data_IF_228333560114
#
_entry.id   IF_228333560114
#
_cell.length_a   1.000
_cell.length_b   1.000
_cell.length_c   1.000
_cell.angle_alpha   90.00
_cell.angle_beta   90.00
_cell.angle_gamma   90.00
#
_symmetry.space_group_name_H-M   'P 1'
#
loop_
_entity.id
_entity.type
_entity.pdbx_description
1 polymer ?
#
# COMPACT_ATOMS: atom_id res chain seq x y z
N UNK A 1 -3.02 -24.66 10.09
CA UNK A 1 -3.93 -24.29 10.95
C UNK A 1 -3.45 -22.27 11.18
N UNK A 2 -4.61 -21.99 11.11
CA UNK A 2 -4.63 -20.74 11.27
C UNK A 2 -4.00 -20.73 12.49
N UNK A 3 -3.46 -19.60 13.10
CA UNK A 3 -2.38 -18.84 13.99
C UNK A 3 -3.78 -18.08 14.70
N UNK A 4 -4.83 -17.26 14.45
CA UNK A 4 -5.60 -16.57 14.90
C UNK A 4 -4.58 -15.20 14.96
N UNK A 5 -3.43 -14.82 14.29
CA UNK A 5 -3.16 -13.73 13.83
C UNK A 5 -3.57 -12.89 12.69
N UNK A 6 -4.00 -11.34 12.50
CA UNK A 6 -4.44 -10.83 11.49
C UNK A 6 -3.09 -9.90 11.22
N UNK A 7 -2.61 -9.94 10.25
CA UNK A 7 -1.73 -9.23 9.47
C UNK A 7 -1.66 -8.35 8.12
N UNK A 8 -1.46 -6.74 8.56
CA UNK A 8 -1.83 -5.82 7.43
C UNK A 8 -0.76 -5.39 7.26
N UNK A 9 -0.22 -5.78 5.90
CA UNK A 9 1.12 -5.57 4.89
C UNK A 9 0.89 -4.33 4.16
N UNK A 10 1.49 -3.70 4.83
CA UNK A 10 1.17 -1.86 3.17
C UNK A 10 2.38 -1.36 2.85
N UNK A 11 2.77 -1.32 1.26
CA UNK A 11 4.07 -0.90 0.75
C UNK A 11 3.69 0.51 0.10
N UNK A 12 4.85 1.03 -0.64
CA UNK A 12 4.30 1.99 -2.41
C UNK A 12 3.29 3.07 -1.33
N UNK A 13 3.86 3.70 -0.35
CA UNK A 13 3.21 4.84 0.39
C UNK A 13 4.07 6.16 -0.71
N UNK A 14 5.05 6.30 -0.55
CA UNK A 14 6.07 6.41 -1.82
C UNK A 14 6.51 5.37 -3.01
N UNK A 15 6.43 6.43 -4.04
CA UNK A 15 6.34 5.32 -5.05
C UNK A 15 7.57 5.08 -5.55
N UNK A 16 8.79 5.80 -5.29
CA UNK A 16 10.14 5.24 -5.10
C UNK A 16 10.92 4.13 -4.25
N UNK A 17 10.15 4.10 -3.23
CA UNK A 17 10.45 2.79 -2.39
C UNK A 17 10.01 1.68 -2.97
N UNK A 18 11.03 1.13 -3.89
CA UNK A 18 10.49 -0.14 -4.87
C UNK A 18 10.39 -1.35 -4.05
N UNK A 19 12.05 -1.67 -3.13
CA UNK A 19 12.18 -2.59 -2.35
C UNK A 19 10.84 -3.75 -1.41
N UNK A 20 10.11 -2.80 -0.64
CA UNK A 20 8.99 -3.21 -0.19
C UNK A 20 7.64 -3.31 -1.09
N UNK A 21 7.97 -2.87 -2.39
CA UNK A 21 7.17 -3.21 -3.44
C UNK A 21 7.48 -4.51 -3.97
N UNK A 22 8.15 -4.56 -4.38
CA UNK A 22 8.83 -5.66 -5.17
C UNK A 22 8.66 -7.30 -3.74
N UNK A 23 8.72 -6.87 -3.04
CA UNK A 23 8.72 -8.24 -1.78
C UNK A 23 7.75 -8.52 -1.52
N UNK A 24 6.46 -7.18 -1.38
CA UNK A 24 5.26 -7.87 -1.43
C UNK A 24 4.64 -8.56 -2.52
N UNK A 25 5.05 -8.06 -3.49
CA UNK A 25 4.49 -8.83 -4.71
C UNK A 25 5.15 -10.07 -5.24
N UNK A 26 6.14 -10.53 -4.38
CA UNK A 26 6.83 -11.90 -4.53
C UNK A 26 6.41 -12.40 -3.38
N UNK A 27 5.91 -12.46 -2.38
CA UNK A 27 4.97 -12.85 -1.29
C UNK A 27 3.37 -13.29 -1.87
N UNK A 28 2.53 -12.30 -2.51
CA UNK A 28 1.17 -12.38 -3.21
C UNK A 28 1.71 -13.53 -4.13
N UNK A 29 2.68 -13.59 -5.59
CA UNK A 29 3.06 -14.71 -6.34
C UNK A 29 3.31 -15.70 -5.75
N UNK A 30 3.66 -15.82 -4.61
CA UNK A 30 4.37 -17.26 -3.60
C UNK A 30 3.04 -18.00 -3.26
N UNK A 31 2.30 -16.94 -2.58
CA UNK A 31 0.55 -17.45 -2.25
C UNK A 31 -0.15 -18.09 -3.00
N UNK A 32 -0.52 -17.39 -4.55
CA UNK A 32 -0.67 -17.90 -5.40
C UNK A 32 -0.34 -18.91 -5.94
N UNK A 33 0.81 -19.42 -6.32
CA UNK A 33 1.05 -20.10 -6.97
C UNK A 33 1.18 -21.79 -6.13
N UNK A 34 0.87 -21.32 -4.62
CA UNK A 34 0.53 -22.21 -3.20
C UNK A 34 1.77 -22.51 -2.82
N UNK A 35 3.49 -22.10 -3.32
CA UNK A 35 4.73 -22.12 -2.86
C UNK A 35 4.52 -21.93 -1.09
N UNK A 36 3.83 -21.32 -0.67
CA UNK A 36 3.95 -20.62 0.42
C UNK A 36 2.40 -20.21 0.88
N UNK A 37 1.92 -21.01 2.12
CA UNK A 37 0.87 -20.73 2.69
C UNK A 37 0.60 -20.49 3.96
N UNK A 38 -0.15 -19.44 3.71
CA UNK A 38 -0.29 -18.20 5.03
C UNK A 38 -1.05 -18.88 6.65
N UNK A 39 -0.75 -18.78 7.41
CA UNK A 39 -1.03 -19.22 8.80
C UNK A 39 -1.27 -18.03 9.52
N UNK A 40 -2.15 -16.56 8.81
CA UNK A 40 -2.49 -15.81 9.12
C UNK A 40 -3.47 -14.97 8.20
N UNK A 41 -4.20 -14.78 8.76
CA UNK A 41 -5.19 -14.18 7.84
C UNK A 41 -4.77 -12.33 7.34
N UNK A 42 -4.09 -12.20 5.99
CA UNK A 42 -3.27 -11.63 5.57
C UNK A 42 -4.09 -10.17 4.69
N UNK A 43 -4.31 -9.19 5.14
CA UNK A 43 -4.38 -8.09 4.19
C UNK A 43 -3.19 -7.29 3.35
N UNK A 44 -3.05 -7.54 2.33
CA UNK A 44 -2.06 -6.53 1.18
C UNK A 44 -2.24 -4.99 0.83
N UNK A 45 -1.60 -3.85 1.20
CA UNK A 45 -1.99 -2.98 0.75
C UNK A 45 -1.04 -1.88 0.19
N UNK A 46 -1.10 -1.53 -0.90
CA UNK A 46 -0.73 -0.58 -1.94
C UNK A 46 -0.98 0.73 -1.36
N UNK A 47 -0.13 1.57 -0.57
CA UNK A 47 -0.27 3.45 -0.90
C UNK A 47 -0.99 4.32 -1.73
N UNK A 48 0.25 4.06 -2.60
CA UNK A 48 -0.02 4.79 -3.52
C UNK A 48 0.36 4.38 -5.30
N UNK A 49 -0.71 3.51 -6.06
CA UNK A 49 -0.54 3.47 -6.87
C UNK A 49 0.20 4.55 -8.26
N UNK A 50 -0.66 5.28 -8.36
CA UNK A 50 -0.14 6.33 -9.13
C UNK A 50 1.68 6.96 -8.72
N UNK A 51 1.55 7.17 -7.68
CA UNK A 51 3.29 7.66 -7.29
C UNK A 51 4.40 6.55 -7.78
N UNK A 52 3.38 4.87 -7.35
CA UNK A 52 4.30 3.86 -7.92
C UNK A 52 4.35 3.59 -9.59
N UNK A 53 3.28 4.21 -10.16
CA UNK A 53 3.81 4.28 -11.91
C UNK A 53 4.40 4.95 -11.53
N UNK A 54 5.09 5.88 -11.33
CA UNK A 54 5.75 7.37 -11.65
C UNK A 54 6.75 7.16 -11.58
N UNK A 55 7.05 6.29 -10.30
CA UNK A 55 8.44 6.32 -9.56
C UNK A 55 8.98 7.70 -8.63
N UNK A 56 7.62 8.21 -8.29
CA UNK A 56 7.91 9.04 -7.55
C UNK A 56 7.82 9.22 -6.37
N UNK A 57 8.30 10.37 -5.69
CA UNK A 57 8.05 10.17 -3.78
C UNK A 57 6.45 10.72 -3.74
N UNK A 58 6.27 11.19 -4.53
CA UNK A 58 4.43 11.54 -4.80
C UNK A 58 3.87 12.18 -5.91
N UNK A 59 2.45 11.84 -5.93
CA UNK A 59 1.93 12.49 -7.25
C UNK A 59 1.84 14.36 -6.59
N UNK A 60 0.81 14.41 -6.25
CA UNK A 60 0.35 15.78 -5.93
C UNK A 60 0.50 15.87 -3.95
N UNK A 61 0.32 14.77 -3.46
CA UNK A 61 0.29 14.81 -1.98
C UNK A 61 1.30 14.03 -1.17
N UNK A 62 1.78 14.47 -0.05
CA UNK A 62 1.98 13.06 0.80
C UNK A 62 0.57 12.22 1.71
N UNK A 63 0.26 11.09 0.94
CA UNK A 63 -0.49 10.59 1.15
C UNK A 63 -0.58 9.70 2.51
N UNK A 64 0.86 9.90 3.23
CA UNK A 64 0.83 9.79 4.44
C UNK A 64 0.73 11.01 5.74
N UNK A 65 0.13 12.35 4.82
CA UNK A 65 -0.36 13.24 5.64
C UNK A 65 -1.88 13.62 5.70
N UNK A 66 -2.40 12.08 4.91
CA UNK A 66 -4.15 12.36 4.76
C UNK A 66 -4.26 11.26 6.04
N UNK A 67 -3.67 10.48 6.26
CA UNK A 67 -4.29 9.59 7.73
C UNK A 67 -3.97 10.41 9.27
N UNK A 68 -5.03 10.09 9.59
CA UNK A 68 -5.88 11.21 10.34
C UNK A 68 -6.57 12.46 10.40
N UNK A 69 -7.73 12.47 9.37
CA UNK A 69 -8.63 13.27 9.31
C UNK A 69 -8.75 14.20 8.70
N UNK A 70 -7.47 14.87 7.89
CA UNK A 70 -7.05 15.90 7.30
C UNK A 70 -7.35 16.01 5.82
N UNK A 71 -7.62 15.05 5.39
CA UNK A 71 -8.55 15.04 3.82
C UNK A 71 -10.09 16.08 4.32
N UNK A 72 -10.49 16.32 5.28
CA UNK A 72 -10.91 17.33 5.48
C UNK A 72 -10.71 18.84 5.12
N UNK A 73 -9.99 18.82 5.12
CA UNK A 73 -9.43 20.42 5.29
C UNK A 73 -8.78 20.49 3.60
N UNK A 74 -9.00 19.69 2.82
CA UNK A 74 -8.62 20.01 1.14
C UNK A 74 -9.67 20.38 0.27
N UNK A 75 -11.32 20.49 0.91
CA UNK A 75 -12.23 20.75 0.15
C UNK A 75 -12.42 22.15 -0.55
N UNK A 76 -11.79 21.84 -2.07
CA UNK A 76 -12.54 23.10 -2.64
C UNK A 76 -11.67 24.50 -3.07
N UNK A 77 -10.94 24.61 -4.35
CA UNK A 77 -10.95 25.62 -5.09
C UNK A 77 -10.67 24.64 -6.43
N UNK A 78 -11.44 23.81 -6.84
CA UNK A 78 -11.21 23.37 -8.35
C UNK A 78 -12.88 22.98 -8.74
N UNK A 79 -13.74 23.76 -8.33
CA UNK A 79 -14.87 23.59 -9.31
C UNK A 79 -15.50 24.73 -9.10
N UNK A 80 -14.64 25.70 -10.20
CA UNK A 80 -15.25 26.53 -10.97
C UNK A 80 -14.42 26.90 -12.64
#
# INVERSE_FOLDING_TARGET
CDNGTDLLLSAGIHGNETAPIELLDELIRSIARGDLKPRARILFLFGNPAAMRLGARYVEQDVNRLFNGRHEQSGGAEAL
#
